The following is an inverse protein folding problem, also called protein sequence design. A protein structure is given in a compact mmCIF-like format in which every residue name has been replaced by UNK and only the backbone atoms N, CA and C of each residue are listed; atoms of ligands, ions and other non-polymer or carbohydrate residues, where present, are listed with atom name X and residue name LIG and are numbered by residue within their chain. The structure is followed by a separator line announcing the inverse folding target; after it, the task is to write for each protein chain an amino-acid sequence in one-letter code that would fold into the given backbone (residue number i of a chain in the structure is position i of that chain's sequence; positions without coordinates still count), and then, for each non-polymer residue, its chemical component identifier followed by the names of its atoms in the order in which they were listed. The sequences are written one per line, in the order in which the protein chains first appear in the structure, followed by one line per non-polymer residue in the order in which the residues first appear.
data_IF_839578032800
#
_entry.id   IF_839578032800
#
_cell.length_a   1.000
_cell.length_b   1.000
_cell.length_c   1.000
_cell.angle_alpha   90.00
_cell.angle_beta   90.00
_cell.angle_gamma   90.00
#
_symmetry.space_group_name_H-M   'P 1'
#
loop_
_entity.id
_entity.type
_entity.pdbx_description
1 polymer ?
#
# COMPACT_ATOMS: atom_id res chain seq x y z
N UNK A 1 -4.42 6.37 -0.08
CA UNK A 1 -5.87 7.14 0.96
C UNK A 1 -6.40 5.33 1.67
N UNK A 2 -6.82 3.79 1.02
CA UNK A 2 -6.97 2.95 1.54
C UNK A 2 -6.06 2.21 2.30
N UNK A 3 -4.48 2.31 2.08
CA UNK A 3 -3.94 1.64 3.18
C UNK A 3 -3.72 2.22 4.57
N UNK A 4 -3.44 3.64 4.18
CA UNK A 4 -3.62 4.50 5.59
C UNK A 4 -5.11 4.63 6.07
N UNK A 5 -5.71 3.96 5.79
CA UNK A 5 -7.37 3.55 6.26
C UNK A 5 -7.26 2.43 7.47
N UNK A 6 -6.54 1.32 6.71
CA UNK A 6 -5.83 0.30 6.75
C UNK A 6 -5.10 0.60 8.48
N UNK A 7 -4.45 0.80 8.13
CA UNK A 7 -3.36 1.49 9.19
C UNK A 7 -3.73 1.93 10.49
N UNK A 8 -4.80 2.95 10.14
CA UNK A 8 -5.65 3.55 11.28
C UNK A 8 -6.86 2.71 11.95
N UNK A 9 -7.20 1.85 11.29
CA UNK A 9 -7.76 0.92 11.54
C UNK A 9 -7.64 -0.14 12.35
N UNK A 10 -6.23 -0.61 12.07
CA UNK A 10 -5.12 -1.59 13.03
C UNK A 10 -4.85 -0.54 14.08
N UNK A 11 -4.34 0.68 13.94
CA UNK A 11 -3.45 1.43 15.25
C UNK A 11 -4.83 1.79 16.66
N UNK A 12 -6.12 2.09 16.09
CA UNK A 12 -7.40 2.32 16.78
C UNK A 12 -8.08 0.88 17.77
N UNK A 13 -8.18 -0.15 16.35
CA UNK A 13 -9.16 -0.94 17.14
C UNK A 13 -8.25 -2.44 17.14
N UNK A 14 -7.10 -2.88 17.27
CA UNK A 14 -6.32 -3.91 17.05
C UNK A 14 -5.76 -4.06 18.57
N UNK A 15 -5.92 -3.12 19.37
CA UNK A 15 -5.27 -2.92 21.01
C UNK A 15 -3.91 -3.66 20.99
N UNK A 16 -3.43 -2.77 20.18
CA UNK A 16 -1.77 -2.95 19.95
C UNK A 16 -1.17 -3.73 18.83
N UNK A 17 -1.64 -4.55 18.37
CA UNK A 17 -1.70 -5.36 17.60
C UNK A 17 -0.36 -4.54 16.18
N UNK A 18 -0.68 -3.62 16.04
CA UNK A 18 0.05 -2.18 15.18
C UNK A 18 0.33 -1.17 15.90
N UNK A 19 2.07 -0.27 16.22
CA UNK A 19 1.93 0.70 16.50
C UNK A 19 2.83 1.30 15.91
N UNK A 20 2.66 3.14 15.93
CA UNK A 20 3.80 3.54 15.31
C UNK A 20 4.68 4.59 16.11
N UNK A 21 5.88 4.60 16.14
CA UNK A 21 6.65 5.06 17.02
C UNK A 21 7.58 5.86 16.08
N UNK A 22 7.66 7.48 16.37
CA UNK A 22 8.49 8.54 15.36
C UNK A 22 8.84 9.47 16.15
N UNK A 23 10.31 9.71 15.76
CA UNK A 23 11.21 10.92 15.93
C UNK A 23 11.81 11.52 15.10
N UNK A 24 10.93 12.77 15.34
CA UNK A 24 11.10 14.11 14.31
C UNK A 24 12.49 14.29 14.64
N UNK A 25 13.59 14.13 15.47
CA UNK A 25 15.05 15.10 15.67
C UNK A 25 15.75 13.96 14.36
N UNK A 26 15.59 12.61 14.63
CA UNK A 26 16.81 11.86 13.65
C UNK A 26 15.71 11.46 12.21
N UNK A 27 14.45 12.14 11.93
CA UNK A 27 13.60 11.90 11.13
C UNK A 27 13.27 10.36 11.13
N UNK A 28 12.80 9.19 11.76
CA UNK A 28 12.85 8.40 11.64
C UNK A 28 11.12 7.92 12.44
N UNK A 29 10.19 6.70 11.29
CA UNK A 29 9.33 6.28 11.86
C UNK A 29 9.42 4.86 11.76
N UNK A 30 8.68 3.93 12.69
CA UNK A 30 9.33 2.55 12.89
C UNK A 30 7.82 2.35 12.64
N UNK A 31 7.42 1.05 13.01
CA UNK A 31 5.97 0.13 12.08
C UNK A 31 6.39 -0.95 12.98
N UNK A 32 5.98 -0.91 14.18
CA UNK A 32 6.20 -2.36 14.99
C UNK A 32 4.29 -3.08 14.78
N UNK A 33 4.63 -4.49 14.79
CA UNK A 33 3.88 -5.17 14.77
C UNK A 33 3.87 -6.22 15.53
N UNK A 34 2.94 -6.64 16.29
CA UNK A 34 3.20 -7.59 17.49
C UNK A 34 2.38 -9.01 16.83
N UNK A 35 3.15 -10.15 16.25
CA UNK A 35 2.58 -11.43 15.61
C UNK A 35 1.77 -11.93 16.51
N UNK A 36 1.78 -12.16 17.51
CA UNK A 36 0.95 -13.26 18.70
C UNK A 36 -0.73 -12.12 18.59
N UNK A 37 -0.51 -11.11 18.54
CA UNK A 37 -1.81 -10.39 18.38
C UNK A 37 -2.36 -10.44 16.69
N UNK A 38 -2.07 -10.69 16.03
CA UNK A 38 -3.08 -10.67 14.54
C UNK A 38 -3.92 -11.00 14.61
N UNK A 39 -3.98 -12.50 14.85
CA UNK A 39 -5.46 -13.45 14.90
C UNK A 39 -5.96 -12.90 16.35
N UNK A 40 -5.79 -12.32 17.03
CA UNK A 40 -6.73 -12.04 18.49
C UNK A 40 -7.09 -10.70 18.44
N UNK A 41 -6.46 -9.97 17.47
CA UNK A 41 -6.95 -8.66 17.69
C UNK A 41 -6.78 -7.78 16.60
N UNK A 42 -5.82 -7.81 15.94
CA UNK A 42 -5.69 -7.64 13.91
C UNK A 42 -6.83 -7.75 12.96
N UNK A 43 -7.10 -9.23 12.99
CA UNK A 43 -8.16 -10.39 12.30
C UNK A 43 -9.59 -9.65 12.64
N UNK A 44 -10.13 -9.57 14.09
CA UNK A 44 -11.23 -9.56 14.49
C UNK A 44 -11.53 -7.73 14.02
N UNK A 45 -10.25 -6.64 14.23
CA UNK A 45 -10.56 -5.49 14.19
C UNK A 45 -10.68 -5.13 12.49
N UNK A 46 -9.87 -5.63 11.78
CA UNK A 46 -9.96 -5.39 10.41
C UNK A 46 -11.34 -6.19 9.82
N UNK A 47 -12.22 -7.15 10.08
CA UNK A 47 -13.35 -7.98 10.20
C UNK A 47 -13.85 -6.84 10.71
N UNK A 48 -14.37 -5.89 11.44
CA UNK A 48 -15.37 -5.04 11.76
C UNK A 48 -15.48 -3.83 10.34
N UNK A 49 -14.37 -3.42 10.19
CA UNK A 49 -13.60 -2.62 9.19
C UNK A 49 -14.81 -3.03 7.62
N UNK A 50 -13.95 -4.22 7.25
CA UNK A 50 -14.88 -4.67 6.04
C UNK A 50 -16.13 -5.19 6.66
N UNK A 51 -17.00 -5.52 7.52
CA UNK A 51 -18.19 -5.77 7.74
C UNK A 51 -18.80 -4.29 7.29
N UNK A 52 -18.75 -3.81 8.21
CA UNK A 52 -19.09 -1.98 7.65
C UNK A 52 -19.14 -1.74 5.93
N UNK A 53 -17.79 -1.53 5.63
CA UNK A 53 -17.96 -1.18 4.14
C UNK A 53 -18.77 -1.60 3.32
N UNK A 54 -18.54 -3.16 3.65
CA UNK A 54 -19.49 -4.09 3.05
C UNK A 54 -20.94 -3.53 3.22
N UNK A 55 -21.35 -3.63 4.35
CA UNK A 55 -22.86 -3.29 4.38
C UNK A 55 -23.12 -1.82 3.43
N UNK A 56 -22.31 -0.69 3.70
CA UNK A 56 -22.03 0.53 3.23
C UNK A 56 -22.31 0.36 1.96
N UNK A 57 -21.43 -0.76 0.53
CA UNK A 57 -21.55 -0.86 -0.25
C UNK A 57 -22.84 -1.56 -0.57
N UNK A 58 -23.34 -2.37 0.11
CA UNK A 58 -24.38 -3.29 -0.42
C UNK A 58 -26.03 -2.60 -0.20
N UNK A 59 -25.98 -1.35 0.99
CA UNK A 59 -27.37 -0.54 1.27
C UNK A 59 -27.49 0.66 0.72
N UNK A 60 -25.99 0.67 -0.30
CA UNK A 60 -26.24 2.37 -1.36
C UNK A 60 -26.05 3.66 0.00
N UNK A 61 -26.18 3.56 1.29
CA UNK A 61 -25.84 4.19 2.40
C UNK A 61 -24.81 5.25 2.61
N UNK A 62 -24.85 6.18 1.24
CA UNK A 62 -23.33 7.25 1.28
C UNK A 62 -23.28 8.00 2.05
N UNK A 63 -23.99 8.15 3.28
CA UNK A 63 -23.95 9.26 4.07
C UNK A 63 -23.38 8.93 4.76
N UNK A 64 -23.63 7.44 5.58
CA UNK A 64 -23.18 7.06 7.14
C UNK A 64 -21.84 6.23 6.59
N UNK A 65 -21.74 6.60 5.33
CA UNK A 65 -20.31 5.78 4.37
C UNK A 65 -19.03 6.38 4.01
N UNK A 66 -19.50 7.62 3.66
CA UNK A 66 -18.84 8.55 3.49
C UNK A 66 -18.45 9.20 5.29
N UNK A 67 -19.34 9.73 6.18
CA UNK A 67 -18.37 9.82 7.66
C UNK A 67 -18.05 8.49 7.85
N UNK A 68 -18.35 7.40 8.48
CA UNK A 68 -16.86 6.51 8.52
C UNK A 68 -15.55 6.15 7.49
N UNK A 69 -15.88 6.37 6.63
CA UNK A 69 -14.21 6.49 5.79
C UNK A 69 -13.63 7.28 5.64
N UNK A 70 -14.11 9.07 5.24
CA UNK A 70 -13.42 10.00 5.97
C UNK A 70 -12.43 10.12 7.04
N UNK A 71 -13.20 10.06 8.21
CA UNK A 71 -13.05 9.48 9.12
C UNK A 71 -11.74 8.85 9.18
N UNK A 72 -12.23 7.31 8.78
CA UNK A 72 -10.82 6.47 8.87
C UNK A 72 -9.75 6.86 7.96
N UNK A 73 -9.87 7.87 7.29
CA UNK A 73 -8.48 8.39 6.13
C UNK A 73 -7.99 9.55 6.63
N UNK A 74 -8.64 10.33 7.43
CA UNK A 74 -8.56 11.37 7.82
C UNK A 74 -6.99 11.64 8.79
N UNK A 75 -6.31 12.27 7.88
CA UNK A 75 -4.74 12.97 8.47
C UNK A 75 -4.40 14.01 9.32
N UNK A 76 -5.10 13.42 10.86
CA UNK A 76 -4.57 14.10 11.93
C UNK A 76 -3.02 15.10 11.88
N UNK A 77 -2.63 15.97 12.85
CA UNK A 77 -1.37 16.69 12.98
C UNK A 77 -0.03 15.40 13.20
N UNK A 78 -0.15 14.47 13.60
CA UNK A 78 1.02 13.36 13.91
C UNK A 78 1.20 12.69 12.97
N UNK A 79 0.38 12.87 11.88
CA UNK A 79 0.55 12.07 10.41
C UNK A 79 0.91 12.94 9.85
N UNK A 80 0.75 14.33 9.50
CA UNK A 80 1.90 15.32 8.86
C UNK A 80 3.15 15.19 9.46
N UNK A 81 3.22 15.09 10.53
CA UNK A 81 4.70 15.11 11.03
C UNK A 81 5.47 14.01 10.35
N UNK A 82 4.55 12.54 10.70
CA UNK A 82 4.60 11.16 10.11
C UNK A 82 5.27 11.51 8.51
N UNK A 83 4.42 12.39 7.80
CA UNK A 83 4.68 12.88 6.23
C UNK A 83 5.84 13.62 5.71
N UNK A 84 6.67 14.34 6.13
CA UNK A 84 7.53 14.72 6.43
C UNK A 84 8.72 14.24 6.31
N UNK A 85 8.77 12.89 7.19
CA UNK A 85 9.68 11.39 7.49
C UNK A 85 9.86 10.83 6.42
N UNK A 86 8.67 10.31 6.10
CA UNK A 86 8.30 9.42 4.69
C UNK A 86 8.49 10.12 3.58
N UNK A 87 8.72 11.72 3.46
CA UNK A 87 8.88 12.54 2.03
C UNK A 87 10.55 12.48 1.94
N UNK A 88 11.41 12.72 3.47
CA UNK A 88 12.39 12.85 3.60
C UNK A 88 13.00 11.24 3.16
N UNK A 89 12.30 10.61 3.03
CA UNK A 89 12.88 9.14 3.07
C UNK A 89 12.49 8.18 1.52
N UNK A 90 11.86 8.78 0.87
CA UNK A 90 11.40 8.42 -0.47
C UNK A 90 12.10 7.92 -1.51
N UNK A 91 12.21 6.62 -1.49
CA UNK A 91 13.02 6.19 -2.50
C UNK A 91 12.25 6.43 -4.25
N UNK A 92 13.13 6.60 -5.11
CA UNK A 92 12.90 6.45 -6.47
C UNK A 92 11.72 5.49 -6.87
N UNK A 93 10.85 5.29 -7.54
CA UNK A 93 9.70 4.55 -8.15
C UNK A 93 10.97 3.67 -9.09
N UNK A 94 10.31 2.33 -8.74
CA UNK A 94 10.80 1.30 -9.77
C UNK A 94 10.25 0.94 -11.33
N UNK A 95 11.21 1.45 -11.42
CA UNK A 95 11.24 0.71 -13.28
C UNK A 95 11.22 -0.46 -13.28
N UNK A 96 9.83 -1.35 -13.90
CA UNK A 96 10.00 -2.65 -14.27
C UNK A 96 10.75 -2.92 -15.55
N UNK A 97 11.25 -4.09 -16.01
CA UNK A 97 11.86 -4.22 -17.45
C UNK A 97 10.80 -5.43 -17.99
N UNK A 98 10.04 -4.84 -18.82
CA UNK A 98 9.19 -5.74 -19.46
C UNK A 98 9.96 -6.43 -20.25
N UNK A 99 9.67 -8.31 -20.61
CA UNK A 99 9.57 -9.40 -21.61
C UNK A 99 9.23 -8.77 -22.84
N UNK A 100 9.83 -9.19 -23.94
CA UNK A 100 9.00 -9.21 -24.94
C UNK A 100 8.56 -10.92 -25.51
N UNK A 101 8.01 -11.26 -26.68
CA UNK A 101 7.77 -12.07 -27.06
C UNK A 101 7.51 -12.31 -28.70
N UNK A 102 8.21 -12.89 -29.48
CA UNK A 102 8.44 -13.12 -30.75
C UNK A 102 7.75 -14.04 -31.14
N UNK A 103 7.45 -14.05 -32.71
CA UNK A 103 6.92 -15.25 -33.81
C UNK A 103 8.47 -15.96 -34.24
N UNK A 104 8.64 -17.09 -33.88
CA UNK A 104 10.17 -17.60 -34.75
C UNK A 104 9.48 -19.19 -35.46
N UNK A 105 8.70 -19.09 -36.26
CA UNK A 105 8.35 -19.63 -37.32
C UNK A 105 6.96 -20.00 -36.72
N UNK A 106 6.58 -21.00 -35.94
CA UNK A 106 5.33 -21.62 -35.19
C UNK A 106 5.11 -21.33 -33.65
N UNK A 107 6.68 -21.10 -33.45
CA UNK A 107 6.90 -21.20 -32.12
C UNK A 107 6.88 -19.74 -31.53
N UNK A 108 6.70 -19.34 -30.09
CA UNK A 108 6.92 -18.28 -29.38
C UNK A 108 8.07 -18.10 -28.39
N UNK A 109 8.75 -17.02 -28.87
CA UNK A 109 9.97 -17.02 -28.03
C UNK A 109 10.09 -15.77 -27.03
N UNK A 110 10.20 -16.39 -25.78
CA UNK A 110 9.95 -15.06 -24.43
C UNK A 110 11.36 -14.62 -24.58
N UNK A 111 11.70 -13.75 -24.68
CA UNK A 111 13.05 -12.51 -24.44
C UNK A 111 13.15 -11.75 -23.55
N UNK A 112 13.69 -12.35 -22.27
CA UNK A 112 14.03 -11.53 -21.39
C UNK A 112 14.96 -10.27 -21.47
N UNK A 113 15.38 -9.11 -20.17
CA UNK A 113 16.12 -7.97 -20.42
C UNK A 113 16.70 -7.69 -19.46
N UNK A 114 17.90 -7.53 -19.23
CA UNK A 114 18.67 -7.23 -17.99
C UNK A 114 17.59 -5.96 -16.85
N UNK A 115 17.82 -6.46 -15.76
CA UNK A 115 17.10 -5.12 -14.82
C UNK A 115 17.97 -3.64 -14.79
N UNK A 116 18.38 -2.83 -15.80
CA UNK A 116 19.02 -2.19 -15.75
C UNK A 116 18.43 -0.88 -16.68
N UNK A 117 18.93 0.64 -17.00
CA UNK A 117 18.15 1.50 -17.56
C UNK A 117 18.32 1.30 -19.00
N UNK A 118 19.56 0.39 -19.72
CA UNK A 118 19.72 -0.09 -21.02
C UNK A 118 19.10 -1.26 -21.28
N UNK A 119 18.61 -1.95 -20.33
CA UNK A 119 17.34 -3.05 -20.72
C UNK A 119 16.02 -2.56 -20.90
N UNK A 120 15.89 -1.86 -19.91
CA UNK A 120 14.28 -0.64 -19.95
C UNK A 120 14.47 -0.57 -21.31
N UNK A 121 15.74 0.77 -21.92
CA UNK A 121 15.62 1.48 -23.82
C UNK A 121 15.25 0.11 -24.51
N UNK A 122 16.19 -0.90 -24.63
CA UNK A 122 16.36 -2.08 -25.45
C UNK A 122 14.81 -2.91 -25.79
N UNK A 123 14.44 -2.91 -23.97
CA UNK A 123 13.19 -4.04 -23.84
C UNK A 123 11.92 -3.05 -24.44
N UNK A 124 11.93 -1.89 -24.76
CA UNK A 124 11.11 -1.20 -25.74
C UNK A 124 11.46 -1.16 -27.36
N UNK A 125 12.91 -0.77 -27.78
CA UNK A 125 12.83 -0.35 -29.07
C UNK A 125 12.63 -2.09 -29.72
N UNK A 126 12.52 -2.51 -28.78
CA UNK A 126 12.73 -4.74 -29.67
C UNK A 126 11.32 -4.73 -29.78
N UNK A 127 10.20 -4.37 -28.95
CA UNK A 127 8.97 -4.19 -28.88
C UNK A 127 8.22 -3.93 -30.01
N UNK A 128 8.82 -2.55 -30.84
CA UNK A 128 7.96 -2.50 -31.94
C UNK A 128 6.32 -2.06 -31.63
N UNK A 129 6.01 -1.81 -30.50
CA UNK A 129 4.57 -1.09 -30.39
C UNK A 129 4.77 0.69 -30.76
#
# INVERSE_FOLDING_TARGET
QAHFAILKCLLTDSNGCVTVEYNAQIKRLTVRVDRSKIVSHGKPALGRMLLRLHLCRCTADVQSCREYYEELSWVHAEHLAWREIVLAKQEPKWVFVQANTFLCGEEVVLKEYAATAKGVIQSWAERKV
#
